data_IF_941896004490
#
_entry.id   IF_941896004490
#
_cell.length_a   1.000
_cell.length_b   1.000
_cell.length_c   1.000
_cell.angle_alpha   90.00
_cell.angle_beta   90.00
_cell.angle_gamma   90.00
#
_symmetry.space_group_name_H-M   'P 1'
#
loop_
_entity.id
_entity.type
_entity.pdbx_description
1 polymer ?
#
# COMPACT_ATOMS: atom_id res chain seq x y z
N UNK A 1 25.06 5.98 3.78
CA UNK A 1 24.06 5.35 4.64
C UNK A 1 23.32 5.62 3.05
N UNK A 2 22.21 4.29 2.91
CA UNK A 2 20.98 3.98 1.78
C UNK A 2 20.12 4.95 2.18
N UNK A 3 19.52 5.39 1.11
CA UNK A 3 18.24 6.88 1.07
C UNK A 3 17.16 5.64 0.79
N UNK A 4 17.30 4.30 0.94
CA UNK A 4 16.15 3.37 0.65
C UNK A 4 16.03 2.05 1.68
N UNK A 5 16.64 2.18 2.47
CA UNK A 5 17.10 1.52 3.72
C UNK A 5 16.04 1.84 4.81
N UNK A 6 15.82 0.41 5.72
CA UNK A 6 14.96 0.83 6.70
C UNK A 6 16.13 1.09 7.89
N UNK A 7 15.59 2.35 8.65
CA UNK A 7 16.65 2.24 10.00
C UNK A 7 16.45 1.58 10.92
N UNK A 8 15.22 1.44 11.02
CA UNK A 8 14.44 0.76 12.60
C UNK A 8 13.31 -0.35 11.88
N UNK A 9 13.40 -1.23 13.09
CA UNK A 9 12.56 -2.11 13.04
C UNK A 9 10.81 -2.20 12.74
N UNK A 10 10.22 -2.76 12.08
CA UNK A 10 8.85 -2.88 11.83
C UNK A 10 8.00 -2.58 12.88
N UNK A 11 7.34 -1.33 13.13
CA UNK A 11 6.51 -1.21 14.50
C UNK A 11 4.85 -1.71 13.79
N UNK A 12 4.38 -2.56 14.51
CA UNK A 12 3.11 -2.64 14.45
C UNK A 12 1.80 -1.77 14.54
N UNK A 13 1.23 -1.22 13.07
CA UNK A 13 0.48 -0.09 13.42
C UNK A 13 -0.49 0.28 14.37
N UNK A 14 -0.42 0.22 14.80
CA UNK A 14 -1.58 0.67 16.56
C UNK A 14 -2.78 1.75 15.81
N UNK A 15 -3.27 1.68 14.64
CA UNK A 15 -4.22 2.59 14.35
C UNK A 15 -5.53 1.59 14.86
N UNK A 16 -6.76 2.96 15.46
CA UNK A 16 -8.27 2.73 15.55
C UNK A 16 -8.68 2.09 13.89
N UNK A 17 -8.40 1.03 13.19
CA UNK A 17 -8.59 1.47 11.88
C UNK A 17 -10.40 0.80 11.71
N UNK A 18 -11.10 1.54 12.26
CA UNK A 18 -12.62 1.13 11.94
C UNK A 18 -13.23 1.07 10.53
N UNK A 19 -12.03 1.64 9.48
CA UNK A 19 -12.50 1.44 8.44
C UNK A 19 -12.40 -0.03 7.74
N UNK A 20 -13.59 -0.50 7.46
CA UNK A 20 -13.31 -1.90 6.36
C UNK A 20 -12.69 -2.26 5.59
N UNK A 21 -11.90 -1.31 5.19
CA UNK A 21 -10.94 -1.20 3.82
C UNK A 21 -9.86 -1.87 3.82
N UNK A 22 -9.31 -1.18 5.51
CA UNK A 22 -8.03 -1.24 5.97
C UNK A 22 -7.90 -1.92 7.44
N UNK A 23 -7.31 -3.93 7.30
CA UNK A 23 -7.77 -4.08 8.26
C UNK A 23 -6.34 -4.28 8.81
N UNK A 24 -5.76 -3.02 9.17
CA UNK A 24 -4.62 -3.07 10.15
C UNK A 24 -4.18 -3.89 11.44
N UNK A 25 -5.48 -4.57 11.88
CA UNK A 25 -5.61 -5.42 13.06
C UNK A 25 -5.78 -7.02 12.87
N UNK A 26 -5.57 -7.31 11.28
CA UNK A 26 -5.98 -8.66 11.19
C UNK A 26 -3.69 -8.89 11.09
N UNK A 27 -3.50 -8.10 10.36
CA UNK A 27 -1.74 -7.97 9.70
C UNK A 27 -1.33 -8.42 11.21
N UNK A 28 -0.55 -9.66 11.35
CA UNK A 28 0.48 -10.35 11.94
C UNK A 28 1.43 -9.66 12.32
N UNK A 29 2.61 -9.29 13.39
CA UNK A 29 3.83 -9.32 13.56
C UNK A 29 4.48 -9.39 12.19
N UNK A 30 4.53 -10.96 12.07
CA UNK A 30 5.16 -12.16 11.09
C UNK A 30 5.25 -11.48 9.57
N UNK A 31 3.91 -11.73 9.60
CA UNK A 31 3.63 -10.73 8.07
C UNK A 31 4.06 -9.55 7.80
N UNK A 32 4.49 -8.54 9.13
CA UNK A 32 4.87 -7.16 9.06
C UNK A 32 6.29 -7.26 8.71
N UNK A 33 6.81 -7.96 9.45
CA UNK A 33 8.70 -8.93 9.05
C UNK A 33 9.04 -9.70 7.82
N UNK A 34 7.78 -10.33 7.68
CA UNK A 34 8.54 -10.70 6.09
C UNK A 34 8.49 -9.64 4.81
N UNK A 35 7.38 -9.01 5.32
CA UNK A 35 6.83 -7.81 4.24
C UNK A 35 8.23 -6.64 4.05
N UNK A 36 8.66 -6.44 5.21
CA UNK A 36 9.68 -5.67 6.03
C UNK A 36 10.96 -5.95 5.22
N UNK A 37 11.28 -7.39 5.58
CA UNK A 37 12.57 -7.85 5.09
C UNK A 37 12.33 -7.82 3.87
N UNK A 38 11.23 -8.41 3.03
CA UNK A 38 11.36 -8.76 1.42
C UNK A 38 11.17 -7.14 0.47
N UNK A 39 11.04 -6.15 1.30
CA UNK A 39 10.72 -4.51 0.67
C UNK A 39 12.11 -4.06 0.74
N UNK A 40 12.66 -4.51 1.72
CA UNK A 40 14.03 -3.70 2.08
C UNK A 40 15.62 -4.46 1.36
N UNK A 41 15.07 -5.92 1.19
CA UNK A 41 15.73 -6.82 0.67
C UNK A 41 16.76 -6.36 -0.56
N UNK A 42 16.16 -5.10 -1.29
CA UNK A 42 16.71 -4.36 -2.45
C UNK A 42 16.20 -3.42 -2.03
N UNK A 43 17.89 -2.27 -1.99
CA UNK A 43 17.79 -0.66 -1.86
C UNK A 43 17.42 0.24 -3.24
N UNK A 44 16.74 -0.34 -4.25
CA UNK A 44 16.67 0.37 -5.39
C UNK A 44 15.28 0.94 -5.45
N UNK A 45 15.37 1.98 -5.40
CA UNK A 45 13.65 2.51 -5.51
C UNK A 45 13.10 1.86 -6.93
N UNK A 46 13.60 1.69 -8.10
CA UNK A 46 12.50 1.32 -8.66
C UNK A 46 12.20 -0.18 -8.81
N UNK A 47 12.59 -1.21 -8.06
CA UNK A 47 12.44 -2.13 -7.26
C UNK A 47 11.20 -2.20 -6.09
N UNK A 48 11.75 -1.14 -5.59
CA UNK A 48 10.86 -0.96 -4.49
C UNK A 48 9.31 -0.35 -5.18
N UNK A 49 9.44 0.55 -6.27
CA UNK A 49 8.10 0.97 -6.62
C UNK A 49 7.02 -0.24 -7.35
N UNK A 50 8.13 -0.99 -8.39
CA UNK A 50 7.97 -1.96 -8.46
C UNK A 50 6.96 -3.08 -7.54
N UNK A 51 7.59 -2.99 -6.70
CA UNK A 51 7.15 -4.62 -5.89
C UNK A 51 5.74 -4.16 -5.12
N UNK A 52 5.65 -2.40 -5.28
CA UNK A 52 4.48 -2.01 -4.35
C UNK A 52 3.12 -1.82 -5.48
N UNK A 53 3.49 -1.95 -6.61
CA UNK A 53 2.70 -1.97 -7.87
C UNK A 53 2.32 -3.57 -7.82
N UNK A 54 3.07 -4.32 -7.60
CA UNK A 54 2.14 -5.81 -7.79
C UNK A 54 1.71 -5.95 -6.52
N UNK A 55 1.49 -5.32 -5.73
CA UNK A 55 0.51 -5.60 -4.42
C UNK A 55 -0.82 -4.64 -4.83
N UNK A 56 -0.57 -3.29 -5.48
CA UNK A 56 -1.73 -2.97 -5.79
C UNK A 56 -3.15 -3.15 -7.05
N UNK A 57 -4.02 -3.02 -7.36
CA UNK A 57 -5.30 -3.15 -8.48
C UNK A 57 -5.59 -1.71 -8.18
N UNK A 58 -5.46 -1.73 -9.87
CA UNK A 58 -5.90 -0.41 -10.66
C UNK A 58 -7.50 -0.53 -10.77
N UNK A 59 -8.18 0.11 -9.97
CA UNK A 59 -9.78 0.49 -9.58
C UNK A 59 -10.20 1.70 -10.75
N UNK A 60 -11.47 1.27 -11.07
CA UNK A 60 -12.11 2.64 -11.90
C UNK A 60 -12.40 4.06 -10.60
N UNK A 61 -12.10 5.40 -11.15
CA UNK A 61 -12.66 5.93 -10.47
C UNK A 61 -14.14 6.15 -10.07
N UNK A 62 -14.20 6.05 -8.81
CA UNK A 62 -15.86 6.37 -9.13
C UNK A 62 -16.82 7.66 -8.65
N UNK A 63 -15.86 8.60 -8.19
CA UNK A 63 -16.33 9.67 -7.78
C UNK A 63 -15.14 11.14 -8.25
N UNK A 64 -15.24 11.79 -9.36
CA UNK A 64 -15.05 13.00 -9.91
C UNK A 64 -15.52 14.10 -8.71
N UNK A 65 -14.80 14.58 -8.01
CA UNK A 65 -15.04 15.53 -6.87
C UNK A 65 -15.33 16.80 -8.08
N UNK A 66 -16.11 17.63 -8.19
CA UNK A 66 -15.69 18.86 -8.99
C UNK A 66 -14.87 19.82 -8.19
N UNK A 67 -13.93 20.47 -8.84
CA UNK A 67 -12.78 21.42 -8.42
C UNK A 67 -12.95 22.58 -9.19
N UNK A 68 -13.05 23.93 -8.22
CA UNK A 68 -13.59 24.78 -9.49
C UNK A 68 -11.89 25.30 -9.68
N UNK A 69 -12.19 25.03 -10.90
CA UNK A 69 -10.62 25.51 -12.34
C UNK A 69 -10.25 24.13 -12.92
N UNK A 70 -10.93 23.59 -14.03
CA UNK A 70 -11.35 22.51 -15.13
C UNK A 70 -10.28 23.02 -15.77
N UNK A 71 -9.38 23.99 -16.16
CA UNK A 71 -8.63 24.49 -17.38
C UNK A 71 -7.80 23.62 -17.78
N UNK A 72 -6.83 22.81 -16.66
CA UNK A 72 -5.80 22.10 -16.95
C UNK A 72 -5.96 21.29 -16.21
N UNK A 73 -6.58 19.81 -15.82
CA UNK A 73 -6.20 18.87 -14.78
C UNK A 73 -6.80 17.69 -15.77
N UNK A 74 -6.34 16.82 -15.94
CA UNK A 74 -6.39 15.86 -16.77
C UNK A 74 -6.72 15.06 -15.26
N UNK A 75 -8.21 14.67 -15.57
CA UNK A 75 -8.67 13.74 -14.46
C UNK A 75 -8.44 12.17 -14.58
N UNK A 76 -7.78 11.50 -13.33
CA UNK A 76 -7.03 10.17 -13.30
C UNK A 76 -8.47 9.53 -13.99
N UNK A 77 -8.22 8.43 -14.64
CA UNK A 77 -9.50 7.29 -14.94
C UNK A 77 -9.49 6.25 -14.00
N UNK A 78 -7.84 6.15 -13.22
CA UNK A 78 -7.68 5.15 -12.28
C UNK A 78 -7.64 5.41 -11.17
N UNK A 79 -8.18 4.75 -10.28
CA UNK A 79 -7.23 5.01 -8.81
C UNK A 79 -6.36 3.46 -8.06
N UNK A 80 -5.47 3.49 -7.46
CA UNK A 80 -4.64 2.37 -6.98
C UNK A 80 -5.39 2.03 -5.97
N UNK A 81 -5.60 0.70 -5.69
CA UNK A 81 -5.81 0.15 -4.30
C UNK A 81 -5.09 -1.41 -3.91
N UNK A 82 -4.78 -0.77 -2.69
CA UNK A 82 -4.47 -2.31 -2.35
C UNK A 82 -5.01 -3.46 -2.24
N UNK A 83 -4.59 -4.60 -2.36
CA UNK A 83 -4.85 -6.27 -2.86
C UNK A 83 -4.32 -6.14 -1.46
N UNK A 84 -4.98 -6.36 -0.07
CA UNK A 84 -4.48 -6.83 1.46
C UNK A 84 -5.10 -8.76 0.85
N UNK A 85 -4.16 -9.34 0.44
CA UNK A 85 -4.25 -10.48 1.21
C UNK A 85 -4.96 -11.03 2.57
N UNK A 86 -6.33 -11.41 2.32
CA UNK A 86 -6.98 -12.12 3.59
C UNK A 86 -6.55 -13.28 3.03
N UNK A 87 -5.60 -13.68 4.32
CA UNK A 87 -5.42 -14.98 4.24
C UNK A 87 -6.81 -16.01 4.66
N UNK A 88 -7.82 -16.08 4.52
CA UNK A 88 -8.58 -17.36 4.34
C UNK A 88 -8.23 -18.33 3.52
N UNK A 89 -7.04 -18.97 4.02
CA UNK A 89 -7.11 -20.35 3.97
C UNK A 89 -8.22 -21.06 4.25
N UNK A 90 -9.27 -21.42 3.66
CA UNK A 90 -10.16 -22.67 4.04
C UNK A 90 -9.73 -24.09 3.79
N UNK A 91 -9.84 -24.95 5.17
CA UNK A 91 -9.18 -25.97 5.45
C UNK A 91 -9.83 -26.67 4.27
#
# INVERSE_FOLDING_TARGET
>A
MARYASKELPVKPTGPSKDKKLQCSTITMVDLRHFHRSFYAINNKLKQDAFILKHLIAVKTKRLRPRNNFNHYKSRAMQMMYRVYCGSQKR
#
